data_IF_310161694144
#
_entry.id   IF_310161694144
#
_cell.length_a   1.000
_cell.length_b   1.000
_cell.length_c   1.000
_cell.angle_alpha   90.00
_cell.angle_beta   90.00
_cell.angle_gamma   90.00
#
_symmetry.space_group_name_H-M   'P 1'
#
loop_
_entity.id
_entity.type
_entity.pdbx_description
1 polymer ?
#
# COMPACT_ATOMS: atom_id res chain seq x y z
N UNK A 1 9.23 -31.30 10.79
CA UNK A 1 8.43 -29.82 10.69
C UNK A 1 7.99 -29.85 9.10
N UNK A 2 6.51 -29.90 9.17
CA UNK A 2 5.71 -29.65 7.91
C UNK A 2 6.14 -28.52 6.79
N UNK A 3 5.69 -28.34 5.82
CA UNK A 3 5.68 -26.97 5.25
C UNK A 3 4.51 -26.03 5.87
N UNK A 4 3.73 -26.67 6.31
CA UNK A 4 3.07 -25.49 7.09
C UNK A 4 3.10 -24.93 8.21
N UNK A 5 4.31 -25.25 8.90
CA UNK A 5 4.80 -24.76 9.88
C UNK A 5 6.07 -23.84 9.74
N UNK A 6 6.23 -23.07 8.53
CA UNK A 6 7.28 -22.45 8.23
C UNK A 6 6.78 -20.97 6.93
N UNK A 7 7.03 -20.06 6.95
CA UNK A 7 7.15 -18.80 6.16
C UNK A 7 9.10 -19.06 4.91
N UNK A 8 8.33 -17.95 4.45
CA UNK A 8 9.68 -17.54 3.43
C UNK A 8 9.82 -16.32 3.28
N UNK A 9 11.04 -15.91 3.35
CA UNK A 9 11.67 -14.53 2.92
C UNK A 9 12.51 -14.32 1.65
N UNK A 10 11.82 -13.67 0.34
CA UNK A 10 12.74 -13.89 -0.44
C UNK A 10 13.79 -12.18 -0.35
N UNK A 11 15.00 -12.14 -0.46
CA UNK A 11 15.83 -11.13 -0.61
C UNK A 11 16.45 -10.91 -1.98
N UNK A 12 16.86 -9.49 -2.41
CA UNK A 12 17.89 -9.39 -3.12
C UNK A 12 19.34 -8.88 -2.77
N UNK A 13 20.56 -9.50 -2.57
CA UNK A 13 21.85 -9.05 -2.20
C UNK A 13 22.86 -8.50 -3.41
N UNK A 14 23.53 -7.60 -2.58
CA UNK A 14 24.95 -7.52 -3.15
C UNK A 14 25.88 -7.66 -2.09
N UNK A 15 27.01 -8.78 -2.47
CA UNK A 15 28.07 -8.86 -1.79
C UNK A 15 29.55 -8.71 -2.13
N UNK A 16 30.86 -9.05 -1.78
CA UNK A 16 31.87 -9.28 -2.21
C UNK A 16 32.20 -10.64 -1.90
N UNK A 17 31.39 -10.80 -1.13
CA UNK A 17 31.95 -12.83 -0.58
C UNK A 17 30.88 -13.53 -1.64
N UNK A 18 31.03 -15.00 -0.77
CA UNK A 18 29.97 -15.94 -1.82
C UNK A 18 29.00 -15.78 -1.52
N UNK A 19 27.91 -15.78 -1.75
CA UNK A 19 26.46 -15.46 -1.65
C UNK A 19 25.68 -16.41 -0.96
N UNK A 20 25.96 -18.07 -1.05
CA UNK A 20 25.54 -18.99 -0.65
C UNK A 20 26.08 -19.02 1.22
N UNK A 21 27.30 -18.32 1.44
CA UNK A 21 28.04 -18.18 3.14
C UNK A 21 27.33 -17.12 3.19
N UNK A 22 27.12 -15.83 2.82
CA UNK A 22 25.86 -15.03 2.77
C UNK A 22 24.88 -15.40 3.72
N UNK A 23 24.43 -16.29 2.87
CA UNK A 23 22.71 -16.88 2.98
C UNK A 23 22.90 -17.70 4.40
N UNK A 24 23.40 -18.35 4.16
CA UNK A 24 24.02 -18.92 6.04
C UNK A 24 24.53 -17.67 7.07
N UNK A 25 25.26 -16.98 6.81
CA UNK A 25 24.86 -15.91 7.67
C UNK A 25 23.83 -15.42 7.85
N UNK A 26 22.60 -14.71 7.07
CA UNK A 26 21.80 -14.52 7.25
C UNK A 26 20.65 -14.92 8.05
N UNK A 27 20.82 -16.36 7.53
CA UNK A 27 19.67 -17.25 8.55
C UNK A 27 20.32 -17.59 9.74
N UNK A 28 21.04 -17.72 10.31
CA UNK A 28 21.81 -17.83 11.53
C UNK A 28 21.94 -16.61 12.43
N UNK A 29 21.85 -14.81 11.87
CA UNK A 29 21.32 -13.85 12.47
C UNK A 29 20.18 -14.02 12.87
N UNK A 30 19.00 -14.58 12.10
CA UNK A 30 17.48 -14.05 12.50
C UNK A 30 17.23 -15.07 13.08
N UNK A 31 17.88 -16.26 13.86
CA UNK A 31 17.56 -17.51 14.11
C UNK A 31 18.33 -18.45 15.78
N UNK A 32 18.69 -19.42 15.03
CA UNK A 32 19.96 -20.05 16.04
C UNK A 32 20.72 -20.21 14.67
N UNK A 33 22.31 -20.02 15.32
CA UNK A 33 23.07 -21.15 14.74
C UNK A 33 24.35 -19.61 14.55
N UNK A 34 24.42 -18.25 15.22
CA UNK A 34 25.01 -17.37 14.78
C UNK A 34 26.74 -17.78 14.42
N UNK A 35 27.39 -16.57 14.30
CA UNK A 35 28.69 -17.17 13.84
C UNK A 35 29.51 -17.93 14.82
N UNK A 36 28.93 -17.81 15.91
CA UNK A 36 30.09 -18.38 17.61
C UNK A 36 28.88 -19.29 18.19
N UNK A 37 28.97 -20.69 17.95
CA UNK A 37 28.19 -21.53 18.87
C UNK A 37 28.44 -21.10 20.50
N UNK A 38 27.61 -21.18 20.91
CA UNK A 38 27.10 -20.33 22.28
C UNK A 38 26.71 -21.31 23.28
N UNK A 39 27.18 -21.79 24.45
CA UNK A 39 26.73 -22.74 25.54
C UNK A 39 24.97 -22.68 25.47
N UNK A 40 25.10 -24.44 25.20
CA UNK A 40 22.85 -24.44 25.73
C UNK A 40 22.21 -24.48 23.91
N UNK A 41 23.44 -24.31 22.96
CA UNK A 41 22.71 -24.21 21.67
C UNK A 41 22.75 -25.28 21.26
N UNK A 42 22.09 -26.53 21.41
CA UNK A 42 22.08 -28.01 20.79
C UNK A 42 21.67 -27.82 20.08
N UNK A 43 21.94 -28.92 19.48
CA UNK A 43 21.64 -29.16 17.74
C UNK A 43 20.28 -29.43 17.24
N UNK A 44 19.47 -29.89 18.94
CA UNK A 44 18.15 -30.30 18.72
C UNK A 44 17.41 -28.79 18.72
N UNK A 45 18.11 -28.17 19.69
CA UNK A 45 17.33 -26.37 19.90
C UNK A 45 17.89 -26.23 18.12
N UNK A 46 18.48 -26.02 17.46
CA UNK A 46 19.12 -25.72 16.21
C UNK A 46 18.21 -26.38 14.83
N UNK A 47 17.93 -27.31 15.23
CA UNK A 47 16.91 -28.26 14.22
C UNK A 47 15.44 -27.49 14.06
N UNK A 48 15.20 -27.65 15.68
CA UNK A 48 13.66 -26.88 16.14
C UNK A 48 13.93 -25.11 15.75
N UNK A 49 14.92 -24.14 15.71
CA UNK A 49 14.41 -22.81 15.78
C UNK A 49 15.23 -22.08 14.40
N UNK A 50 16.28 -23.43 13.72
CA UNK A 50 17.06 -22.64 12.78
C UNK A 50 16.38 -21.87 11.16
N UNK A 51 16.44 -20.89 10.88
CA UNK A 51 15.84 -20.68 9.93
C UNK A 51 16.71 -21.60 8.65
N UNK A 52 16.22 -21.02 7.31
CA UNK A 52 17.31 -22.89 6.31
C UNK A 52 17.33 -21.91 5.38
N UNK A 53 18.38 -22.06 4.40
CA UNK A 53 18.45 -21.54 2.85
C UNK A 53 17.55 -22.04 1.86
N UNK A 54 16.84 -21.72 1.56
CA UNK A 54 15.82 -22.29 0.59
C UNK A 54 16.55 -22.66 -1.16
N UNK A 55 17.17 -21.67 -1.40
CA UNK A 55 17.61 -20.61 -2.85
C UNK A 55 18.52 -20.00 -2.71
N UNK A 56 19.69 -20.19 -3.23
CA UNK A 56 20.43 -19.07 -3.72
C UNK A 56 20.53 -18.94 -5.26
N UNK A 57 20.32 -17.50 -5.85
CA UNK A 57 20.33 -17.74 -7.40
C UNK A 57 21.56 -16.57 -7.39
N UNK A 58 22.24 -16.90 -8.38
CA UNK A 58 23.29 -16.12 -8.78
C UNK A 58 23.11 -15.11 -9.72
N UNK A 59 23.08 -13.67 -9.66
CA UNK A 59 22.42 -12.78 -10.75
C UNK A 59 23.56 -12.08 -11.03
N UNK A 60 23.45 -10.74 -12.13
CA UNK A 60 24.99 -9.84 -12.28
C UNK A 60 25.81 -9.60 -11.12
N UNK A 61 27.04 -9.37 -11.36
CA UNK A 61 27.80 -8.84 -10.74
C UNK A 61 28.34 -6.77 -11.27
N UNK A 62 28.46 -6.48 -10.23
CA UNK A 62 29.11 -4.97 -10.37
C UNK A 62 30.18 -4.51 -10.05
N UNK A 63 30.98 -3.55 -10.76
CA UNK A 63 32.42 -3.54 -10.79
C UNK A 63 32.95 -2.12 -9.28
N UNK A 64 31.80 -1.70 -8.63
CA UNK A 64 31.66 -0.84 -7.88
C UNK A 64 30.44 -1.09 -6.85
N UNK A 65 30.36 -1.34 -5.30
CA UNK A 65 29.92 -1.59 -4.44
C UNK A 65 28.17 -0.38 -4.58
N UNK A 66 27.31 -0.80 -4.49
CA UNK A 66 25.97 0.05 -4.54
C UNK A 66 25.98 0.94 -3.15
N UNK A 67 26.40 0.42 -2.07
CA UNK A 67 25.76 1.46 -1.03
C UNK A 67 27.31 1.37 -0.43
N UNK A 68 27.75 2.18 0.49
CA UNK A 68 29.00 2.30 1.36
C UNK A 68 29.28 1.23 2.64
N UNK A 69 30.46 0.00 2.75
CA UNK A 69 29.98 -0.28 4.01
C UNK A 69 31.62 -0.22 4.67
N UNK A 70 31.59 0.04 5.74
CA UNK A 70 32.62 -0.09 6.43
C UNK A 70 33.44 -0.80 6.94
N UNK A 71 32.58 -1.66 7.36
CA UNK A 71 33.09 -3.18 7.49
C UNK A 71 34.17 -3.49 6.86
N UNK A 72 33.71 -4.06 5.16
CA UNK A 72 34.30 -4.44 4.16
C UNK A 72 35.92 -3.25 3.96
N UNK A 73 35.41 -1.74 3.91
CA UNK A 73 36.35 -1.25 3.55
C UNK A 73 37.64 -1.27 4.86
N UNK A 74 37.26 -1.38 6.17
CA UNK A 74 38.12 -2.11 7.54
C UNK A 74 39.12 -2.97 7.17
N UNK A 75 38.39 -3.94 6.40
CA UNK A 75 39.09 -5.38 5.95
C UNK A 75 39.80 -5.63 4.56
N UNK A 76 39.87 -4.57 3.81
CA UNK A 76 40.32 -4.41 2.94
C UNK A 76 39.94 -5.51 1.29
N UNK A 77 38.49 -5.40 1.82
CA UNK A 77 37.81 -6.44 0.39
C UNK A 77 37.81 -5.54 -0.39
N UNK A 78 37.91 -6.27 -1.79
CA UNK A 78 37.78 -5.28 -2.90
C UNK A 78 36.62 -6.77 -3.69
N UNK A 79 36.02 -6.13 -5.15
CA UNK A 79 34.81 -7.04 -5.59
C UNK A 79 35.54 -7.82 -6.38
N UNK A 80 34.83 -8.93 -7.15
CA UNK A 80 33.74 -8.06 -7.82
C UNK A 80 32.27 -8.10 -7.04
N UNK A 81 31.49 -7.12 -6.91
CA UNK A 81 30.31 -7.19 -6.09
C UNK A 81 29.26 -7.89 -7.28
N UNK A 82 28.77 -9.16 -6.02
CA UNK A 82 28.00 -10.38 -6.75
C UNK A 82 26.69 -9.79 -6.26
N UNK A 83 25.83 -9.75 -7.01
CA UNK A 83 24.24 -9.77 -6.84
C UNK A 83 23.90 -10.98 -6.78
N UNK A 84 22.62 -11.64 -5.67
CA UNK A 84 21.92 -12.96 -5.99
C UNK A 84 20.66 -12.53 -5.05
N UNK A 85 19.61 -13.26 -5.76
CA UNK A 85 18.00 -13.53 -5.09
C UNK A 85 18.45 -14.71 -3.98
N UNK A 86 18.05 -14.45 -2.44
CA UNK A 86 18.17 -15.54 -1.71
C UNK A 86 16.65 -15.66 -0.39
N UNK A 87 16.46 -17.10 -1.02
CA UNK A 87 15.41 -17.23 -0.33
C UNK A 87 15.08 -18.27 1.38
N UNK A 88 15.40 -17.63 2.27
CA UNK A 88 14.88 -18.12 3.77
C UNK A 88 13.99 -18.61 3.77
N UNK A 89 14.13 -19.67 4.77
CA UNK A 89 12.41 -19.98 5.53
C UNK A 89 13.00 -20.23 6.60
N UNK A 90 12.05 -19.39 7.49
CA UNK A 90 11.96 -19.28 9.04
C UNK A 90 10.70 -20.43 9.91
N UNK A 91 11.20 -20.89 10.90
CA UNK A 91 9.97 -21.81 11.67
C UNK A 91 9.03 -20.49 12.26
N UNK A 92 7.98 -20.64 12.21
CA UNK A 92 6.28 -19.77 12.46
C UNK A 92 6.69 -19.37 13.79
N UNK A 93 6.94 -20.94 15.05
CA UNK A 93 6.82 -20.94 16.32
C UNK A 93 8.16 -20.17 16.55
N UNK A 94 9.26 -19.38 16.07
CA UNK A 94 10.17 -18.32 16.23
C UNK A 94 9.28 -17.30 16.40
N UNK A 95 8.17 -16.81 15.72
CA UNK A 95 7.39 -15.58 15.62
C UNK A 95 6.13 -15.72 16.69
N UNK A 96 5.66 -15.88 16.81
CA UNK A 96 3.81 -16.38 16.67
C UNK A 96 3.02 -15.51 16.30
N UNK A 97 2.00 -15.08 16.70
CA UNK A 97 1.20 -14.32 15.84
C UNK A 97 1.31 -12.86 16.38
N UNK A 98 2.97 -12.73 15.91
CA UNK A 98 3.43 -11.33 16.82
C UNK A 98 3.93 -10.62 15.01
N UNK A 99 3.21 -9.54 14.84
CA UNK A 99 3.69 -8.87 14.12
C UNK A 99 4.52 -7.90 13.77
N UNK A 100 4.78 -7.20 14.83
CA UNK A 100 6.27 -6.21 14.85
C UNK A 100 7.75 -7.42 15.08
N UNK A 101 7.37 -8.70 15.45
CA UNK A 101 8.64 -9.79 15.71
C UNK A 101 8.43 -10.31 14.35
N UNK A 102 7.36 -10.13 13.66
CA UNK A 102 7.59 -11.03 11.99
C UNK A 102 8.52 -9.87 11.47
N UNK A 103 8.71 -8.77 11.77
CA UNK A 103 9.10 -7.21 10.55
C UNK A 103 10.29 -7.71 11.07
N UNK A 104 10.58 -7.38 12.54
CA UNK A 104 12.22 -7.43 13.00
C UNK A 104 12.82 -8.42 12.64
N UNK A 105 11.81 -10.18 12.18
CA UNK A 105 12.59 -11.01 11.99
C UNK A 105 13.29 -10.77 10.82
N UNK A 106 12.79 -10.71 9.50
CA UNK A 106 12.71 -10.91 7.82
C UNK A 106 13.31 -9.03 7.76
N UNK A 107 12.95 -8.20 8.35
CA UNK A 107 13.73 -6.81 8.30
C UNK A 107 14.48 -6.13 9.15
N UNK A 108 15.13 -6.60 10.01
CA UNK A 108 15.52 -6.49 11.10
C UNK A 108 16.98 -6.02 11.20
N UNK A 109 18.00 -6.66 11.72
CA UNK A 109 19.76 -6.61 11.67
C UNK A 109 20.28 -6.99 10.36
N UNK A 110 19.63 -7.55 9.67
CA UNK A 110 20.13 -8.09 8.63
C UNK A 110 20.33 -7.19 7.48
N UNK A 111 19.75 -5.82 7.61
CA UNK A 111 19.71 -4.88 7.30
C UNK A 111 21.26 -3.88 7.34
N UNK A 112 21.60 -4.36 8.79
CA UNK A 112 23.17 -4.17 9.60
C UNK A 112 24.03 -4.60 8.92
N UNK A 113 24.24 -5.97 8.22
CA UNK A 113 25.42 -6.82 7.90
C UNK A 113 26.25 -6.22 7.50
N UNK A 114 27.50 -6.73 7.91
CA UNK A 114 29.09 -6.16 7.15
C UNK A 114 28.85 -6.85 6.21
N UNK A 115 28.41 -8.06 5.49
CA UNK A 115 28.67 -9.06 4.33
C UNK A 115 27.69 -8.49 3.28
N UNK A 116 27.47 -7.37 3.55
CA UNK A 116 26.59 -7.08 2.13
C UNK A 116 26.80 -5.48 1.97
N UNK A 117 26.52 -4.91 0.74
CA UNK A 117 26.22 -3.66 0.34
C UNK A 117 25.31 -3.15 -0.23
N UNK A 118 24.37 -3.74 -0.14
CA UNK A 118 23.06 -4.08 -0.61
C UNK A 118 22.31 -5.25 0.07
N UNK A 119 20.46 -4.95 0.34
CA UNK A 119 19.62 -5.80 1.11
C UNK A 119 18.58 -5.57 0.75
N UNK A 120 17.28 -6.10 -0.06
CA UNK A 120 16.38 -5.63 -0.22
C UNK A 120 15.38 -7.15 0.31
N UNK A 121 14.92 -6.95 0.88
CA UNK A 121 13.56 -7.27 0.76
C UNK A 121 11.92 -7.73 0.02
N UNK A 122 12.21 -8.55 -1.32
CA UNK A 122 11.52 -8.58 -2.00
C UNK A 122 10.30 -8.79 -1.77
N UNK A 123 10.47 -10.33 -1.15
CA UNK A 123 8.44 -11.23 -0.78
C UNK A 123 9.01 -11.62 -0.30
N UNK A 124 7.59 -12.26 0.53
CA UNK A 124 7.26 -12.99 1.31
C UNK A 124 6.08 -14.22 1.23
N UNK A 125 6.20 -15.19 1.60
CA UNK A 125 5.25 -16.22 1.45
C UNK A 125 4.46 -17.01 2.69
N UNK A 126 3.54 -17.22 3.77
CA UNK A 126 3.49 -17.68 4.53
C UNK A 126 2.01 -17.88 4.42
N UNK A 127 2.64 -19.32 5.35
CA UNK A 127 1.33 -20.31 5.45
C UNK A 127 -0.34 -19.73 5.62
N UNK A 128 -1.11 -20.13 5.25
CA UNK A 128 -3.02 -19.87 5.27
C UNK A 128 -3.12 -20.22 6.66
N UNK A 129 -2.83 -21.49 7.42
CA UNK A 129 -3.15 -21.23 9.15
C UNK A 129 -2.04 -20.36 9.79
N UNK A 130 -1.23 -20.22 9.46
CA UNK A 130 -0.42 -18.93 9.98
C UNK A 130 -1.03 -17.69 10.23
N UNK A 131 -1.81 -17.17 8.48
CA UNK A 131 -1.78 -16.13 8.07
C UNK A 131 -2.84 -15.79 8.89
N UNK A 132 -4.32 -16.60 9.07
CA UNK A 132 -5.40 -16.94 9.68
C UNK A 132 -5.24 -16.45 11.58
N UNK A 133 -3.68 -15.88 12.08
CA UNK A 133 -3.71 -15.86 13.66
C UNK A 133 -3.86 -14.15 13.26
N UNK A 134 -3.95 -13.55 12.09
CA UNK A 134 -3.35 -12.36 12.39
C UNK A 134 -4.92 -11.55 11.88
N UNK A 135 -5.04 -10.27 12.34
CA UNK A 135 -6.75 -9.57 11.56
C UNK A 135 -7.28 -10.12 10.40
N UNK A 136 -6.30 -9.71 9.42
CA UNK A 136 -6.48 -9.59 7.79
C UNK A 136 -7.70 -8.38 7.62
N UNK A 137 -7.51 -8.16 6.18
CA UNK A 137 -8.59 -7.61 5.68
C UNK A 137 -10.12 -7.74 6.13
N UNK A 138 -10.90 -6.72 6.38
CA UNK A 138 -12.52 -6.96 7.21
C UNK A 138 -13.20 -6.96 6.07
N UNK A 139 -12.96 -5.76 4.84
CA UNK A 139 -13.87 -5.14 4.13
C UNK A 139 -13.23 -5.57 2.92
N UNK A 140 -11.65 -5.35 2.11
CA UNK A 140 -11.50 -5.59 1.43
C UNK A 140 -11.81 -5.06 -0.16
N UNK A 141 -12.10 -5.69 -1.32
CA UNK A 141 -12.57 -4.98 -2.41
C UNK A 141 -14.15 -5.40 -2.23
N UNK A 142 -14.60 -6.34 -1.47
CA UNK A 142 -16.30 -6.49 -1.98
C UNK A 142 -16.88 -5.77 -0.77
N UNK A 143 -16.50 -5.51 0.17
CA UNK A 143 -17.58 -4.86 1.43
C UNK A 143 -16.94 -3.12 0.99
N UNK A 144 -15.79 -2.69 -0.11
CA UNK A 144 -15.74 -1.56 -0.09
C UNK A 144 -16.74 -1.33 -1.26
N UNK A 145 -16.85 -2.18 -2.23
CA UNK A 145 -18.09 -1.91 -3.40
C UNK A 145 -19.17 -2.31 -2.83
N UNK A 146 -19.86 -2.79 -1.86
CA UNK A 146 -21.16 -2.91 -1.07
C UNK A 146 -21.08 -1.89 -0.40
N UNK A 147 -20.35 -0.66 0.48
CA UNK A 147 -20.34 0.15 1.29
C UNK A 147 -20.52 1.22 -0.18
N UNK A 148 -19.93 1.58 -1.23
CA UNK A 148 -19.75 2.31 -1.98
C UNK A 148 -21.08 2.57 -3.38
N UNK A 149 -22.12 1.19 -3.09
CA UNK A 149 -23.00 1.14 -4.10
C UNK A 149 -22.38 0.60 -5.77
N UNK A 150 -20.69 0.70 -5.65
CA UNK A 150 -20.68 0.55 -7.00
C UNK A 150 -19.91 -0.91 -7.30
N UNK A 151 -20.79 -1.77 -7.96
CA UNK A 151 -20.46 -3.15 -7.96
C UNK A 151 -19.84 -3.23 -9.26
N UNK A 152 -19.98 -2.84 -10.22
CA UNK A 152 -18.88 -2.54 -11.56
C UNK A 152 -18.42 -1.56 -12.10
N UNK A 153 -17.49 -1.66 -12.17
CA UNK A 153 -16.50 -0.29 -12.80
C UNK A 153 -15.56 -0.12 -11.60
N UNK A 154 -14.42 0.80 -11.91
CA UNK A 154 -13.58 1.92 -11.00
C UNK A 154 -14.56 2.51 -10.09
N UNK A 155 -14.48 2.72 -8.72
CA UNK A 155 -14.55 3.78 -7.93
C UNK A 155 -14.01 4.85 -8.19
N UNK A 156 -14.64 5.81 -8.58
CA UNK A 156 -13.90 7.37 -8.99
C UNK A 156 -13.88 7.57 -7.38
N UNK A 157 -12.73 8.11 -7.01
CA UNK A 157 -12.32 9.15 -6.06
C UNK A 157 -11.80 10.80 -6.11
N UNK A 158 -11.90 11.30 -4.82
CA UNK A 158 -10.64 12.62 -4.67
C UNK A 158 -10.52 12.90 -3.54
N UNK A 159 -9.34 13.53 -3.58
CA UNK A 159 -9.10 14.47 -2.06
C UNK A 159 -9.30 15.60 -1.74
N UNK A 160 -9.64 15.75 -0.54
CA UNK A 160 -9.82 17.15 -0.51
C UNK A 160 -8.67 18.44 -0.51
N UNK A 161 -9.30 19.38 -1.32
CA UNK A 161 -7.93 20.27 -1.55
C UNK A 161 -8.87 21.65 -1.12
N UNK A 162 -8.04 22.62 -0.63
CA UNK A 162 -6.38 22.49 0.15
C UNK A 162 -6.17 21.33 0.67
N UNK A 163 -5.16 20.98 0.58
CA UNK A 163 -4.61 20.12 1.47
C UNK A 163 -4.73 20.35 2.72
N UNK A 164 -4.13 21.74 3.13
CA UNK A 164 -5.00 22.04 4.76
C UNK A 164 -5.22 23.77 5.15
N UNK A 165 -5.81 23.89 6.28
CA UNK A 165 -6.34 25.25 6.41
C UNK A 165 -8.32 25.38 5.72
N UNK A 166 -8.60 24.24 5.60
CA UNK A 166 -10.02 24.57 5.54
C UNK A 166 -10.75 23.86 7.03
N UNK A 167 -11.75 25.12 7.31
CA UNK A 167 -12.47 24.72 8.59
C UNK A 167 -13.21 23.63 8.40
N UNK A 168 -13.93 23.10 9.63
CA UNK A 168 -15.16 21.99 9.57
C UNK A 168 -16.20 22.12 8.40
N UNK A 169 -16.72 23.36 8.70
CA UNK A 169 -17.91 23.74 7.58
C UNK A 169 -17.64 24.15 6.09
N UNK A 170 -16.03 24.57 6.00
CA UNK A 170 -15.68 24.90 4.43
C UNK A 170 -15.23 22.99 3.90
N UNK A 171 -14.86 22.51 4.94
CA UNK A 171 -14.35 21.22 4.48
C UNK A 171 -16.07 20.21 4.06
N UNK A 172 -16.69 20.54 5.00
CA UNK A 172 -18.61 19.91 4.49
C UNK A 172 -18.98 20.51 3.38
N UNK A 173 -18.95 21.18 3.63
CA UNK A 173 -19.03 21.99 2.31
C UNK A 173 -18.82 21.65 0.40
N UNK A 174 -17.43 21.86 0.60
CA UNK A 174 -16.46 20.92 -0.42
C UNK A 174 -16.96 19.46 -0.54
N UNK A 175 -16.92 18.88 0.40
CA UNK A 175 -17.43 17.63 0.33
C UNK A 175 -18.73 16.88 -0.20
N UNK A 176 -19.51 18.23 0.12
CA UNK A 176 -20.97 18.21 -0.58
C UNK A 176 -20.94 18.38 -1.96
N UNK A 177 -20.21 18.95 -2.64
CA UNK A 177 -20.18 19.59 -3.68
C UNK A 177 -19.59 18.30 -4.85
N UNK A 178 -18.18 17.90 -4.02
CA UNK A 178 -17.90 16.67 -4.30
C UNK A 178 -18.86 15.31 -4.59
N UNK A 179 -19.56 15.31 -3.51
CA UNK A 179 -20.63 14.34 -3.46
C UNK A 179 -21.86 14.56 -4.74
N UNK A 180 -22.04 16.00 -4.80
CA UNK A 180 -22.98 16.38 -6.21
C UNK A 180 -22.53 16.06 -7.26
N UNK A 181 -21.24 16.24 -7.24
CA UNK A 181 -20.43 15.80 -8.64
C UNK A 181 -20.06 13.71 -9.10
N UNK A 182 -20.91 13.53 -8.00
CA UNK A 182 -21.45 12.10 -8.49
C UNK A 182 -19.92 11.39 -8.13
N UNK A 183 -19.39 11.76 -7.04
CA UNK A 183 -17.61 11.00 -6.27
C UNK A 183 -18.27 9.57 -5.92
N UNK A 184 -17.59 8.73 -5.74
CA UNK A 184 -18.05 7.48 -4.63
C UNK A 184 -17.20 7.20 -3.54
N UNK A 185 -15.81 7.98 -3.78
CA UNK A 185 -15.19 7.86 -3.00
C UNK A 185 -14.42 9.37 -2.49
N UNK A 186 -14.50 9.79 -1.49
CA UNK A 186 -13.59 10.90 -1.17
C UNK A 186 -12.71 11.00 0.72
N UNK A 187 -11.28 11.08 0.11
CA UNK A 187 -10.13 10.93 1.18
C UNK A 187 -10.08 12.37 1.92
N UNK A 188 -9.74 12.57 3.26
CA UNK A 188 -9.04 13.61 3.66
C UNK A 188 -7.13 13.53 3.11
N UNK A 189 -6.86 14.82 3.04
CA UNK A 189 -5.05 14.67 2.90
C UNK A 189 -4.25 14.09 3.94
N UNK A 190 -3.09 13.34 3.52
CA UNK A 190 -2.62 12.51 4.51
C UNK A 190 -1.77 13.74 5.62
N UNK A 191 -1.08 14.95 4.92
CA UNK A 191 -0.96 16.10 5.75
C UNK A 191 -1.96 16.65 6.72
N UNK A 192 -3.44 16.14 6.57
CA UNK A 192 -4.60 17.02 7.64
C UNK A 192 -5.40 16.01 8.52
N UNK A 193 -4.31 15.51 9.85
CA UNK A 193 -5.23 14.62 10.32
C UNK A 193 -6.52 15.28 11.32
N UNK A 194 -5.84 16.08 12.12
CA UNK A 194 -6.48 16.36 13.40
C UNK A 194 -5.83 17.92 13.74
N UNK A 195 -5.86 18.66 12.43
CA UNK A 195 -5.19 20.08 13.30
C UNK A 195 -6.25 20.83 13.50
N UNK A 196 -5.27 21.71 14.78
CA UNK A 196 -6.22 23.05 15.49
C UNK A 196 -7.23 23.12 14.70
N UNK A 197 -7.27 24.04 13.46
CA UNK A 197 -8.03 24.68 12.94
C UNK A 197 -9.20 24.40 12.18
N UNK A 198 -8.67 22.59 12.38
CA UNK A 198 -10.05 21.73 11.53
C UNK A 198 -10.26 20.13 12.44
N UNK A 199 -10.45 20.65 14.17
CA UNK A 199 -10.25 19.21 14.99
C UNK A 199 -11.58 18.10 14.38
N UNK A 200 -10.79 16.95 14.45
CA UNK A 200 -11.95 15.88 13.76
C UNK A 200 -12.93 15.65 14.33
N UNK A 201 -13.10 15.92 15.73
CA UNK A 201 -14.52 16.11 16.28
C UNK A 201 -15.56 16.77 15.88
N UNK A 202 -15.41 17.85 15.36
CA UNK A 202 -16.16 18.88 14.62
C UNK A 202 -16.00 18.59 13.04
N UNK A 203 -14.93 18.13 12.32
CA UNK A 203 -14.95 18.14 10.78
C UNK A 203 -15.81 16.89 10.78
N UNK A 204 -15.82 15.41 11.23
CA UNK A 204 -16.57 14.34 11.23
C UNK A 204 -17.98 14.39 10.95
N UNK A 205 -18.57 15.29 12.01
CA UNK A 205 -20.06 15.13 12.55
C UNK A 205 -20.10 16.33 10.99
N UNK A 206 -19.88 17.33 10.72
CA UNK A 206 -20.09 18.50 9.37
C UNK A 206 -20.07 17.87 8.21
N UNK A 207 -18.46 16.79 8.17
CA UNK A 207 -18.72 16.41 6.64
C UNK A 207 -19.81 15.09 6.71
N UNK A 208 -20.36 14.31 7.37
CA UNK A 208 -21.12 13.38 7.86
C UNK A 208 -22.32 13.59 7.25
N UNK A 209 -22.82 15.12 7.72
CA UNK A 209 -24.36 15.65 7.42
C UNK A 209 -24.90 15.98 6.03
N UNK A 210 -23.41 16.62 5.66
CA UNK A 210 -23.43 16.75 4.21
C UNK A 210 -23.36 15.44 3.12
N UNK A 211 -22.61 14.29 3.50
CA UNK A 211 -22.70 12.92 3.05
C UNK A 211 -23.85 12.61 3.26
N UNK A 212 -24.71 12.65 4.79
CA UNK A 212 -26.08 12.11 4.83
C UNK A 212 -27.30 13.09 4.00
N UNK A 213 -27.49 14.17 3.34
CA UNK A 213 -27.97 14.88 2.61
C UNK A 213 -27.91 14.48 1.61
N UNK A 214 -26.65 14.42 0.73
CA UNK A 214 -26.89 13.74 -0.27
C UNK A 214 -27.08 12.48 -0.57
N UNK A 215 -27.21 11.70 0.28
CA UNK A 215 -27.64 10.34 0.27
C UNK A 215 -28.67 10.07 0.43
N UNK A 216 -29.74 10.77 1.31
CA UNK A 216 -31.95 11.38 1.39
C UNK A 216 -32.09 11.47 0.23
N UNK A 217 -31.20 12.42 -0.59
CA UNK A 217 -32.29 13.34 -1.42
C UNK A 217 -31.54 12.34 -2.68
N UNK A 218 -30.73 11.38 -2.89
CA UNK A 218 -30.16 10.72 -4.82
C UNK A 218 -30.28 9.41 -4.22
N UNK A 219 -30.38 8.42 -3.24
CA UNK A 219 -30.23 7.17 -2.89
C UNK A 219 -28.64 7.08 -2.90
N UNK A 220 -27.65 7.78 -3.31
CA UNK A 220 -26.23 7.16 -3.99
C UNK A 220 -25.62 7.71 -2.48
N UNK A 221 -24.54 6.27 -1.95
CA UNK A 221 -23.96 5.76 -1.10
C UNK A 221 -22.21 6.68 -1.02
N UNK A 222 -21.57 7.71 -0.66
CA UNK A 222 -20.45 8.28 -0.89
C UNK A 222 -19.30 7.84 0.58
N UNK A 223 -18.52 6.85 0.31
CA UNK A 223 -17.46 6.60 1.14
C UNK A 223 -16.50 7.96 1.64
N UNK A 224 -16.30 8.01 2.85
CA UNK A 224 -15.37 8.97 3.45
C UNK A 224 -14.46 8.33 4.14
N UNK A 225 -12.92 8.31 3.63
CA UNK A 225 -11.86 8.02 4.76
C UNK A 225 -11.41 9.76 5.32
N UNK A 226 -11.73 9.58 6.61
CA UNK A 226 -11.18 10.36 7.63
C UNK A 226 -9.62 9.93 7.55
N UNK A 227 -8.65 11.12 7.78
CA UNK A 227 -7.23 10.77 8.51
C UNK A 227 -7.62 11.06 10.01
N UNK A 228 -7.44 10.02 10.50
CA UNK A 228 -7.39 9.12 11.91
C UNK A 228 -5.72 9.28 12.45
N UNK A 229 -4.66 9.89 11.98
CA UNK A 229 -3.45 9.20 11.92
C UNK A 229 -3.17 10.00 13.46
N UNK A 230 -2.62 9.44 14.11
CA UNK A 230 -2.62 9.88 15.73
C UNK A 230 -1.64 8.69 16.23
N UNK A 231 -1.84 8.90 18.25
CA UNK A 231 -1.26 7.83 19.00
C UNK A 231 -2.06 6.36 19.03
N UNK A 232 -1.56 5.13 19.49
CA UNK A 232 -2.83 4.65 19.27
C UNK A 232 -4.25 4.66 20.00
N UNK A 233 -4.19 5.01 21.06
CA UNK A 233 -5.50 5.09 21.74
C UNK A 233 -6.38 6.39 21.02
N UNK A 234 -5.70 7.56 20.53
CA UNK A 234 -6.38 8.36 20.04
C UNK A 234 -7.07 8.03 19.09
N UNK A 235 -6.10 7.05 17.76
CA UNK A 235 -6.63 6.51 16.87
C UNK A 235 -8.39 5.35 16.99
N UNK A 236 -8.05 4.83 18.27
CA UNK A 236 -8.93 4.48 17.76
C UNK A 236 -10.28 5.12 18.66
N UNK A 237 -10.36 6.04 19.76
CA UNK A 237 -10.82 7.12 19.53
C UNK A 237 -11.67 7.65 18.46
N UNK A 238 -11.47 8.04 17.88
CA UNK A 238 -11.41 8.76 15.95
C UNK A 238 -12.08 8.17 15.68
N UNK A 239 -11.88 6.27 15.19
CA UNK A 239 -12.47 5.71 15.05
C UNK A 239 -13.95 5.47 15.44
N UNK A 240 -14.09 5.17 16.28
CA UNK A 240 -15.42 5.50 17.14
C UNK A 240 -16.02 6.89 17.12
N UNK A 241 -15.43 7.72 17.09
CA UNK A 241 -16.06 9.23 16.58
C UNK A 241 -17.04 8.82 14.97
N UNK A 242 -15.86 8.43 14.18
CA UNK A 242 -16.36 8.24 12.58
C UNK A 242 -17.84 7.08 12.52
N UNK A 243 -16.91 5.95 13.32
CA UNK A 243 -18.49 4.88 13.23
C UNK A 243 -20.09 5.65 13.82
N UNK A 244 -20.03 6.15 15.28
CA UNK A 244 -21.10 6.81 15.68
C UNK A 244 -21.71 7.75 14.89
N UNK A 245 -21.29 8.67 13.92
CA UNK A 245 -21.11 9.62 12.89
C UNK A 245 -21.39 9.08 11.25
N UNK A 246 -21.75 7.47 11.84
CA UNK A 246 -22.33 6.92 10.23
C UNK A 246 -21.12 6.74 9.22
N UNK A 247 -19.73 6.96 9.83
CA UNK A 247 -18.66 6.76 8.87
C UNK A 247 -18.51 5.50 8.43
N UNK A 248 -17.64 4.66 7.22
CA UNK A 248 -17.22 3.80 6.85
C UNK A 248 -16.28 3.31 6.44
N UNK A 249 -15.11 4.41 6.59
CA UNK A 249 -13.74 4.25 6.56
C UNK A 249 -12.89 5.29 6.90
N UNK A 250 -11.70 4.75 7.87
CA UNK A 250 -10.80 5.46 7.72
C UNK A 250 -9.45 5.90 6.66
N UNK A 251 -8.84 6.37 7.34
CA UNK A 251 -7.32 6.28 6.75
C UNK A 251 -6.37 6.32 7.56
N UNK A 252 -5.27 5.64 7.67
CA UNK A 252 -4.18 6.08 8.12
C UNK A 252 -2.74 6.08 7.62
N UNK A 253 -1.76 6.57 7.47
CA UNK A 253 -0.41 6.77 7.68
C UNK A 253 0.93 5.67 8.17
N UNK A 254 0.34 4.94 7.30
CA UNK A 254 0.78 3.81 7.72
C UNK A 254 2.66 3.39 8.87
N UNK A 255 3.21 4.37 7.86
CA UNK A 255 4.70 3.95 8.50
C UNK A 255 4.98 4.79 9.38
N UNK A 256 3.78 5.90 9.73
CA UNK A 256 4.10 6.42 11.13
C UNK A 256 3.45 5.95 11.95
N UNK A 257 2.17 5.16 11.73
CA UNK A 257 1.60 4.77 12.86
C UNK A 257 2.60 3.35 13.39
N UNK A 258 3.21 2.44 12.39
CA UNK A 258 3.34 1.65 12.69
C UNK A 258 2.77 0.35 12.76
N UNK A 259 3.11 -1.48 12.67
CA UNK A 259 2.22 -2.25 12.75
C UNK A 259 1.25 -2.52 13.64
N UNK A 260 1.51 -2.33 15.26
CA UNK A 260 1.09 -2.38 16.61
C UNK A 260 0.11 -1.53 16.58
N UNK A 261 0.53 -0.41 16.18
CA UNK A 261 -0.72 0.68 16.22
C UNK A 261 -2.34 0.10 15.01
N UNK A 262 -1.83 0.01 13.76
CA UNK A 262 -3.19 -0.35 12.79
C UNK A 262 -3.57 -1.96 13.28
N UNK A 263 -2.40 -2.58 13.82
CA UNK A 263 -2.97 -4.01 14.10
C UNK A 263 -4.54 -3.92 15.68
N UNK A 264 -3.81 -3.03 16.45
CA UNK A 264 -4.88 -2.66 17.51
C UNK A 264 -5.97 -1.94 16.82
N UNK A 265 -5.71 -0.91 15.66
CA UNK A 265 -7.29 -0.18 15.37
C UNK A 265 -7.53 -1.26 14.54
N UNK A 266 -7.60 -2.27 14.14
CA UNK A 266 -7.86 -2.62 13.09
C UNK A 266 -8.93 -4.03 14.58
N UNK A 267 -8.38 -4.12 15.37
CA UNK A 267 -9.17 -5.12 16.00
C UNK A 267 -10.12 -4.33 16.69
N UNK A 268 -10.04 -3.23 16.91
CA UNK A 268 -10.96 -2.15 17.45
C UNK A 268 -12.25 -1.54 16.99
N UNK A 269 -12.21 -2.18 15.24
CA UNK A 269 -13.29 -1.12 13.96
C UNK A 269 -13.85 -1.61 13.70
N UNK A 270 -14.82 -1.96 13.06
CA UNK A 270 -15.45 -2.46 11.43
C UNK A 270 -14.97 -1.27 10.52
N UNK A 271 -14.60 -0.57 10.50
CA UNK A 271 -14.72 0.48 9.66
C UNK A 271 -13.72 0.03 8.29
N UNK A 272 -13.33 0.24 7.04
CA UNK A 272 -12.94 -0.17 6.29
C UNK A 272 -11.39 1.25 6.31
N UNK A 273 -10.19 0.12 6.40
CA UNK A 273 -8.61 0.89 6.77
C UNK A 273 -8.15 1.54 5.18
N UNK A 274 -8.52 2.45 4.70
CA UNK A 274 -7.41 2.91 3.78
C UNK A 274 -6.11 3.22 4.55
N UNK A 275 -5.18 2.26 3.95
CA UNK A 275 -3.83 2.60 4.27
C UNK A 275 -2.95 3.38 3.09
N UNK A 276 -2.76 4.52 3.92
CA UNK A 276 -1.70 5.55 2.96
C UNK A 276 -0.06 5.10 3.11
N UNK A 277 0.76 4.83 2.37
CA UNK A 277 2.14 4.61 2.02
C UNK A 277 2.80 5.72 2.00
N UNK A 278 2.26 6.64 2.92
CA UNK A 278 3.24 8.37 2.81
C UNK A 278 4.98 7.30 3.47
N UNK A 279 5.51 7.77 2.84
CA UNK A 279 6.70 7.80 3.67
C UNK A 279 7.63 6.61 2.91
N UNK A 280 6.84 5.40 2.04
CA UNK A 280 7.77 4.51 2.02
C UNK A 280 8.77 4.25 0.23
N UNK A 281 8.74 5.75 -0.41
CA UNK A 281 9.77 5.75 -1.28
C UNK A 281 11.13 6.12 -0.22
N UNK A 282 11.36 5.77 1.10
CA UNK A 282 12.16 6.25 2.07
C UNK A 282 12.93 5.08 1.84
N UNK A 283 11.93 3.96 1.97
CA UNK A 283 12.33 2.21 1.61
C UNK A 283 12.66 1.85 0.89
N UNK A 284 12.11 2.20 -0.19
CA UNK A 284 11.84 1.41 -1.36
C UNK A 284 12.91 2.03 -2.75
N UNK A 285 13.16 3.24 -2.50
CA UNK A 285 13.80 3.61 -3.76
C UNK A 285 15.16 3.30 -4.30
N UNK A 286 15.41 2.94 -3.76
CA UNK A 286 16.76 2.64 -3.89
C UNK A 286 16.81 1.13 -4.46
N UNK A 287 17.19 0.63 -5.73
CA UNK A 287 17.20 -1.04 -6.28
C UNK A 287 17.60 -2.24 -5.29
N UNK A 288 18.46 -1.87 -4.24
CA UNK A 288 19.46 -2.89 -3.75
C UNK A 288 19.03 -2.57 -2.38
N UNK A 289 18.20 -1.81 -1.57
CA UNK A 289 18.16 -1.53 -0.27
C UNK A 289 16.43 -1.21 -0.19
N UNK A 290 16.12 -2.00 1.38
CA UNK A 290 14.96 -1.52 1.70
C UNK A 290 14.24 -2.92 1.82
N UNK A 291 12.50 -2.00 1.23
CA UNK A 291 11.18 -3.57 1.20
C UNK A 291 10.77 -3.41 -0.10
N UNK A 292 10.42 -4.45 -0.72
CA UNK A 292 10.02 -4.12 -1.63
C UNK A 292 8.32 -4.00 -1.64
N UNK A 293 7.28 -4.09 -2.56
CA UNK A 293 5.98 -3.73 -2.21
C UNK A 293 5.57 -5.12 -1.88
N UNK A 294 5.48 -5.89 -2.69
CA UNK A 294 4.97 -7.19 -2.19
C UNK A 294 5.22 -7.44 -0.98
N UNK A 295 6.46 -7.47 -0.32
CA UNK A 295 6.91 -7.81 1.40
C UNK A 295 6.00 -6.72 2.36
N UNK A 296 6.40 -5.49 1.23
CA UNK A 296 5.18 -4.16 2.46
C UNK A 296 3.75 -4.62 2.52
N UNK A 297 3.54 -4.76 1.25
CA UNK A 297 1.42 -4.90 1.12
C UNK A 297 1.67 -6.38 2.00
N UNK A 298 1.94 -7.35 1.81
CA UNK A 298 2.13 -8.91 2.54
C UNK A 298 2.14 -8.08 4.15
N UNK A 299 2.87 -7.29 4.85
CA UNK A 299 2.53 -6.96 6.10
C UNK A 299 1.60 -5.87 6.30
N UNK A 300 1.47 -5.19 5.73
CA UNK A 300 0.16 -4.35 6.14
C UNK A 300 -1.37 -5.34 5.93
N UNK A 301 -1.29 -6.45 4.89
CA UNK A 301 -2.56 -6.92 4.81
C UNK A 301 -2.55 -8.01 6.43
N UNK A 302 -1.37 -8.44 6.73
CA UNK A 302 -1.75 -9.27 8.49
C UNK A 302 -2.49 -8.47 8.85
N UNK A 303 -1.92 -6.74 9.51
CA UNK A 303 -1.97 -5.73 9.97
C UNK A 303 -3.97 -5.59 9.62
N UNK A 304 -4.32 -5.81 8.89
CA UNK A 304 -5.89 -5.64 8.47
C UNK A 304 -6.44 -4.61 7.63
N UNK A 305 -5.33 -3.84 6.55
CA UNK A 305 -5.58 -2.79 5.97
C UNK A 305 -6.58 -3.60 4.36
N UNK A 306 -7.44 -2.81 3.94
CA UNK A 306 -8.54 -3.25 3.29
C UNK A 306 -8.09 -2.23 1.88
N UNK A 307 -7.29 -1.14 2.26
CA UNK A 307 -7.23 -0.17 0.75
C UNK A 307 -5.80 -0.06 0.80
N UNK A 308 -5.01 0.11 -0.08
CA UNK A 308 -3.48 0.18 -0.32
C UNK A 308 -3.02 1.18 -1.21
N UNK A 309 -2.59 2.26 -1.30
CA UNK A 309 -1.84 3.21 -2.39
C UNK A 309 -1.07 2.16 -2.94
N UNK A 310 -1.25 2.38 -4.59
CA UNK A 310 -0.07 1.70 -5.38
C UNK A 310 0.73 3.13 -6.43
N UNK A 311 0.17 4.34 -5.83
CA UNK A 311 0.39 5.36 -7.13
C UNK A 311 -0.96 5.30 -8.51
N UNK A 312 -0.58 6.17 -9.25
CA UNK A 312 -0.84 5.74 -10.79
C UNK A 312 0.14 5.82 -11.95
N UNK A 313 -0.44 5.40 -13.00
CA UNK A 313 0.30 5.18 -14.18
C UNK A 313 0.58 6.72 -15.10
N UNK A 314 1.84 6.77 -15.55
CA UNK A 314 1.98 8.27 -15.87
C UNK A 314 2.28 9.64 -14.62
N UNK A 315 2.45 9.17 -13.13
CA UNK A 315 2.65 9.88 -12.42
C UNK A 315 3.38 10.88 -12.28
N UNK A 316 3.06 11.38 -11.34
CA UNK A 316 4.38 12.46 -10.82
C UNK A 316 5.20 12.18 -9.74
N UNK A 317 5.32 11.07 -9.41
CA UNK A 317 6.33 10.30 -8.46
C UNK A 317 7.40 9.78 -8.87
N UNK A 318 8.67 9.31 -8.33
CA UNK A 318 9.81 8.38 -9.23
C UNK A 318 9.63 7.26 -9.25
N UNK A 319 8.25 6.33 -8.71
CA UNK A 319 8.16 4.98 -9.38
C UNK A 319 7.74 4.96 -10.95
N UNK A 320 8.40 4.23 -11.02
CA UNK A 320 8.17 3.52 -12.55
C UNK A 320 6.83 2.90 -12.71
N UNK A 321 6.09 3.10 -13.99
CA UNK A 321 4.78 2.63 -14.32
C UNK A 321 4.65 0.95 -14.34
N UNK A 322 5.83 0.07 -14.28
CA UNK A 322 5.78 -1.52 -14.35
C UNK A 322 5.98 -1.57 -13.10
N UNK A 323 6.43 -0.76 -12.11
CA UNK A 323 6.27 -1.17 -10.43
C UNK A 323 4.85 -1.05 -10.08
N UNK A 324 4.43 0.01 -10.32
CA UNK A 324 2.98 0.71 -10.10
C UNK A 324 2.05 -0.21 -10.64
N UNK A 325 2.21 -1.17 -11.64
CA UNK A 325 1.18 -2.72 -11.93
C UNK A 325 1.79 -3.70 -11.57
N UNK A 326 2.43 -3.99 -11.02
CA UNK A 326 2.72 -5.16 -10.16
C UNK A 326 2.76 -4.64 -8.86
N UNK A 327 2.91 -3.64 -7.98
CA UNK A 327 1.89 -3.34 -6.86
C UNK A 327 0.37 -3.19 -6.91
N UNK A 328 -0.06 -2.97 -7.99
CA UNK A 328 -1.76 -3.31 -8.03
C UNK A 328 -2.30 -4.53 -8.22
N UNK A 329 -1.15 -5.38 -9.13
CA UNK A 329 -1.44 -7.14 -9.18
C UNK A 329 -1.53 -7.74 -8.05
N UNK A 330 -0.44 -7.15 -7.10
CA UNK A 330 0.19 -8.21 -5.43
C UNK A 330 -1.48 -7.63 -4.69
N UNK A 331 -1.56 -6.64 -5.20
CA UNK A 331 -2.85 -5.82 -3.76
C UNK A 331 -4.09 -7.05 -4.23
N UNK A 332 -4.79 -7.49 -5.35
CA UNK A 332 -5.56 -7.94 -6.29
C UNK A 332 -5.71 -9.60 -6.38
N UNK A 333 -3.98 -10.24 -5.51
CA UNK A 333 -3.84 -11.43 -5.82
C UNK A 333 -4.31 -12.01 -4.42
N UNK A 334 -4.66 -12.76 -3.91
CA UNK A 334 -4.71 -13.75 -2.91
C UNK A 334 -3.11 -14.59 -2.35
N UNK A 335 -2.73 -13.98 -1.38
CA UNK A 335 -1.49 -14.46 -0.48
C UNK A 335 -1.31 -15.48 0.05
N UNK A 336 -2.69 -16.23 0.16
CA UNK A 336 -2.76 -17.82 -0.06
C UNK A 336 -3.96 -18.08 -0.02
N UNK A 337 -4.03 -19.75 -0.73
CA UNK A 337 -5.45 -20.38 -0.78
C UNK A 337 -6.44 -20.66 0.63
N UNK A 338 -7.61 -20.64 -0.39
CA UNK A 338 -8.34 -20.46 1.09
C UNK A 338 -8.82 -19.33 1.69
N UNK A 339 -8.41 -18.34 1.86
CA UNK A 339 -8.10 -16.95 2.28
C UNK A 339 -8.67 -15.74 1.31
N UNK A 340 -9.67 -15.23 0.95
CA UNK A 340 -9.69 -13.77 0.53
C UNK A 340 -9.34 -12.76 1.19
N UNK A 341 -7.50 -12.13 1.59
CA UNK A 341 -6.88 -11.04 1.90
C UNK A 341 -6.75 -9.86 1.03
N UNK A 342 -7.21 -10.12 -0.38
CA UNK A 342 -7.44 -8.97 -1.07
C UNK A 342 -7.62 -7.18 -0.80
N UNK A 343 -6.40 -7.08 -0.86
CA UNK A 343 -6.48 -5.40 -0.61
C UNK A 343 -7.15 -4.42 -1.87
N UNK A 344 -7.95 -3.55 -1.99
CA UNK A 344 -8.39 -2.56 -3.24
C UNK A 344 -7.24 -1.53 -3.64
N UNK A 345 -6.35 -1.46 -4.86
CA UNK A 345 -5.57 -1.01 -4.97
C UNK A 345 -6.07 0.49 -5.09
N UNK A 346 -5.82 1.52 -4.75
CA UNK A 346 -6.22 2.87 -5.01
C UNK A 346 -4.89 3.35 -5.81
N UNK A 347 -5.38 3.48 -7.12
CA UNK A 347 -4.65 4.33 -7.94
C UNK A 347 -4.65 6.23 -7.73
N UNK A 348 -3.22 6.99 -8.06
CA UNK A 348 -3.38 8.27 -7.54
C UNK A 348 -2.33 8.82 -7.92
N UNK A 349 -1.90 10.18 -7.87
CA UNK A 349 -1.01 10.93 -8.00
C UNK A 349 -0.81 11.23 -9.88
N UNK A 350 -1.76 12.47 -10.02
CA UNK A 350 -2.06 12.50 -11.30
C UNK A 350 -2.98 12.43 -12.37
N UNK A 351 -3.95 11.43 -11.72
CA UNK A 351 -4.65 10.75 -12.28
C UNK A 351 -5.66 11.17 -13.04
N UNK A 352 -6.24 10.87 -13.90
CA UNK A 352 -7.17 11.92 -15.01
C UNK A 352 -8.00 10.83 -16.44
N UNK A 353 -8.68 11.47 -16.90
CA UNK A 353 -10.04 10.84 -17.66
C UNK A 353 -8.45 9.97 -18.56
N UNK A 354 -7.66 10.57 -19.25
CA UNK A 354 -6.56 10.35 -20.27
C UNK A 354 -5.71 8.84 -19.87
N UNK A 355 -5.53 8.84 -18.54
CA UNK A 355 -4.65 7.41 -17.68
C UNK A 355 -5.69 6.19 -17.46
N UNK A 356 -7.25 6.38 -17.60
CA UNK A 356 -7.88 5.61 -17.94
C UNK A 356 -7.21 4.07 -19.30
N UNK A 357 -7.41 4.79 -19.85
CA UNK A 357 -7.01 3.51 -21.32
C UNK A 357 -5.64 3.08 -20.42
N UNK A 358 -4.26 3.65 -20.36
CA UNK A 358 -3.48 3.08 -20.02
C UNK A 358 -3.54 1.82 -18.90
N UNK A 359 -4.42 2.59 -18.01
CA UNK A 359 -4.46 1.52 -16.39
C UNK A 359 -4.92 0.34 -16.87
N UNK A 360 -6.61 0.43 -17.81
CA UNK A 360 -7.32 -0.52 -18.13
C UNK A 360 -5.86 -2.14 -18.41
N UNK A 361 -5.32 -1.05 -19.52
CA UNK A 361 -4.43 -2.21 -20.86
C UNK A 361 -3.25 -2.94 -20.24
N UNK A 362 -2.78 -2.11 -18.44
CA UNK A 362 -1.70 -2.62 -17.90
C UNK A 362 -2.35 -3.83 -16.77
N UNK A 363 -3.72 -3.44 -16.16
CA UNK A 363 -3.94 -4.32 -15.04
C UNK A 363 -5.25 -5.06 -15.64
N UNK A 364 -6.14 -5.11 -16.68
CA UNK A 364 -7.05 -5.68 -17.19
C UNK A 364 -8.09 -6.38 -16.16
N UNK A 365 -8.44 -4.89 -15.16
CA UNK A 365 -9.25 -5.23 -14.58
C UNK A 365 -10.09 -3.83 -13.85
N UNK A 366 -11.20 -3.96 -12.94
CA UNK A 366 -11.63 -2.32 -12.45
C UNK A 366 -11.76 -2.57 -10.89
N UNK A 367 -11.23 -3.51 -10.29
CA UNK A 367 -11.30 -3.82 -8.86
C UNK A 367 -10.04 -2.38 -8.28
N UNK A 368 -10.10 -1.53 -8.26
CA UNK A 368 -9.92 -0.13 -8.01
C UNK A 368 -10.07 0.95 -7.52
N UNK A 369 -9.92 1.96 -6.75
CA UNK A 369 -9.66 3.06 -6.50
C UNK A 369 -9.59 3.89 -7.31
N UNK A 370 -10.14 4.65 -8.25
CA UNK A 370 -9.10 5.86 -9.22
C UNK A 370 -9.34 7.36 -8.61
N UNK A 371 -8.38 7.60 -7.99
CA UNK A 371 -8.08 9.11 -6.74
C UNK A 371 -7.95 9.78 -7.90
N UNK A 372 -8.40 11.11 -8.49
CA UNK A 372 -7.92 11.68 -9.09
C UNK A 372 -8.51 13.14 -8.48
N UNK A 373 -7.34 14.05 -7.53
CA UNK A 373 -7.57 15.11 -7.49
C UNK A 373 -7.20 16.38 -8.56
N UNK A 374 -6.10 16.76 -9.32
CA UNK A 374 -6.85 17.69 -10.34
C UNK A 374 -6.74 17.50 -11.45
N UNK A 375 -6.75 16.13 -12.07
CA UNK A 375 -8.14 15.79 -12.81
C UNK A 375 -9.81 15.72 -12.77
N UNK A 376 -10.13 16.09 -11.52
CA UNK A 376 -11.03 16.27 -11.18
C UNK A 376 -11.59 18.00 -11.02
N UNK A 377 -10.86 18.48 -9.79
CA UNK A 377 -10.72 20.22 -9.43
C UNK A 377 -10.41 20.60 -10.20
N UNK A 378 -9.73 20.64 -10.95
CA UNK A 378 -9.14 21.80 -12.08
C UNK A 378 -9.74 21.34 -14.11
N UNK A 379 -11.07 20.22 -13.62
CA UNK A 379 -11.41 20.49 -15.32
C UNK A 379 -12.04 21.35 -15.52
N UNK A 380 -11.77 22.24 -16.38
CA UNK A 380 -12.94 23.27 -17.34
C UNK A 380 -14.26 23.40 -17.68
N UNK A 381 -14.80 22.38 -17.21
CA UNK A 381 -16.30 22.36 -16.72
C UNK A 381 -16.07 22.16 -15.36
N UNK A 382 -15.56 22.57 -14.50
CA UNK A 382 -15.71 21.99 -12.98
C UNK A 382 -15.56 20.50 -12.26
N UNK A 383 -15.90 20.40 -11.18
CA UNK A 383 -15.58 19.45 -10.50
C UNK A 383 -16.65 17.93 -11.49
N UNK A 384 -17.98 18.31 -11.34
CA UNK A 384 -18.87 17.32 -12.22
C UNK A 384 -18.51 16.71 -13.62
N UNK A 385 -18.26 17.55 -14.04
CA UNK A 385 -17.56 17.57 -15.72
C UNK A 385 -16.17 16.55 -15.38
N UNK A 386 -15.83 17.03 -14.52
CA UNK A 386 -14.55 16.33 -14.56
C UNK A 386 -14.55 14.94 -13.79
N UNK A 387 -15.53 14.67 -13.42
CA UNK A 387 -15.68 13.00 -12.79
C UNK A 387 -16.75 12.56 -13.84
N UNK A 388 -17.58 13.11 -14.74
CA UNK A 388 -18.00 12.71 -15.86
C UNK A 388 -17.21 12.25 -17.06
N UNK A 389 -16.02 12.85 -17.17
CA UNK A 389 -14.92 12.79 -18.02
C UNK A 389 -14.42 11.29 -17.64
N UNK A 390 -13.79 11.21 -16.37
CA UNK A 390 -13.33 9.93 -15.97
C UNK A 390 -14.33 9.02 -16.43
N UNK A 391 -15.55 8.92 -15.98
CA UNK A 391 -16.69 7.72 -16.16
C UNK A 391 -16.93 7.67 -17.80
N UNK A 392 -16.58 8.66 -18.25
CA UNK A 392 -16.93 8.43 -19.99
C UNK A 392 -15.63 7.66 -20.34
N UNK A 393 -14.63 7.80 -19.67
CA UNK A 393 -13.38 7.35 -19.94
C UNK A 393 -13.20 6.16 -20.07
N UNK A 394 -13.68 5.54 -18.49
CA UNK A 394 -13.76 4.03 -18.23
C UNK A 394 -14.89 3.61 -18.85
N UNK A 395 -16.19 3.99 -19.12
CA UNK A 395 -17.06 3.38 -19.87
C UNK A 395 -16.52 3.26 -21.33
N UNK A 396 -15.44 4.22 -21.85
CA UNK A 396 -15.23 3.92 -23.35
C UNK A 396 -14.56 2.70 -23.13
N UNK A 397 -13.01 2.48 -22.35
CA UNK A 397 -12.53 1.48 -22.49
C UNK A 397 -13.16 0.63 -21.82
N UNK A 398 -13.70 -0.13 -21.06
CA UNK A 398 -14.68 -1.08 -21.16
C UNK A 398 -15.54 -1.29 -22.37
N UNK A 399 -15.92 -0.67 -23.28
CA UNK A 399 -16.05 -1.25 -24.25
C UNK A 399 -15.38 -1.14 -25.49
N UNK A 400 -14.23 -1.63 -24.98
CA UNK A 400 -13.21 -1.58 -26.53
C UNK A 400 -13.14 0.06 -26.97
N UNK A 401 -13.73 0.92 -26.83
CA UNK A 401 -13.42 1.89 -27.95
C UNK A 401 -12.67 3.02 -27.24
N UNK A 402 -11.56 3.08 -28.07
CA UNK A 402 -10.44 4.57 -28.11
C UNK A 402 -10.94 5.53 -27.98
N UNK A 403 -10.53 6.60 -26.31
CA UNK A 403 -10.83 7.81 -25.71
C UNK A 403 -11.13 8.82 -27.13
N UNK A 404 -10.60 9.37 -27.70
CA UNK A 404 -10.64 9.82 -28.72
C UNK A 404 -11.56 9.98 -29.47
N UNK A 405 -12.10 8.62 -29.85
CA UNK A 405 -13.45 8.49 -30.73
C UNK A 405 -14.82 8.39 -29.38
N UNK A 406 -14.71 8.16 -28.45
CA UNK A 406 -15.57 8.44 -27.25
C UNK A 406 -15.62 9.60 -27.27
N UNK A 407 -14.63 10.88 -27.26
CA UNK A 407 -14.49 12.09 -26.94
C UNK A 407 -15.26 13.04 -28.17
N UNK A 408 -15.68 12.16 -29.60
CA UNK A 408 -16.61 12.88 -30.09
C UNK A 408 -18.01 12.94 -29.89
N UNK A 409 -18.53 11.76 -28.62
CA UNK A 409 -20.09 11.85 -28.11
C UNK A 409 -19.73 12.77 -26.97
N UNK A 410 -18.70 12.74 -26.23
CA UNK A 410 -18.64 13.38 -25.01
C UNK A 410 -18.45 14.44 -24.57
N UNK A 411 -18.75 15.55 -24.27
CA UNK A 411 -18.12 16.81 -24.31
C UNK A 411 -17.10 16.82 -23.08
N UNK A 412 -17.48 16.46 -22.11
CA UNK A 412 -16.59 16.69 -20.52
C UNK A 412 -15.60 15.52 -20.72
N UNK A 413 -15.53 14.52 -21.66
CA UNK A 413 -14.15 13.67 -22.05
C UNK A 413 -13.40 14.67 -22.96
N UNK A 414 -13.81 15.34 -24.21
CA UNK A 414 -12.93 15.97 -24.95
C UNK A 414 -12.46 17.06 -24.32
N UNK A 415 -13.18 17.74 -23.30
CA UNK A 415 -12.36 18.95 -22.85
C UNK A 415 -11.32 19.07 -22.28
N UNK A 416 -11.07 17.52 -21.17
CA UNK A 416 -10.90 16.38 -20.32
C UNK A 416 -9.38 16.52 -21.46
N UNK A 417 -9.71 15.96 -22.51
CA UNK A 417 -8.30 15.22 -23.16
C UNK A 417 -7.71 16.79 -23.58
N UNK A 418 -8.11 17.76 -24.43
CA UNK A 418 -7.84 18.85 -24.75
C UNK A 418 -6.85 19.47 -23.94
N UNK A 419 -7.56 19.40 -22.34
CA UNK A 419 -6.96 20.26 -21.19
C UNK A 419 -5.50 19.68 -20.88
N UNK A 420 -5.82 18.45 -20.30
CA UNK A 420 -4.61 17.75 -19.59
C UNK A 420 -3.56 17.27 -20.72
N UNK A 421 -4.05 16.70 -22.02
CA UNK A 421 -3.06 15.97 -22.50
C UNK A 421 -1.72 17.09 -23.12
N UNK A 422 -2.31 18.39 -23.20
CA UNK A 422 -1.16 19.28 -23.11
C UNK A 422 -0.16 19.35 -22.27
N UNK A 423 -0.70 19.17 -20.74
CA UNK A 423 0.75 19.45 -19.98
C UNK A 423 1.47 18.16 -19.34
N UNK A 424 1.07 17.43 -20.85
CA UNK A 424 2.24 15.65 -20.45
C UNK A 424 3.20 15.75 -20.93
N UNK A 425 4.07 17.07 -21.26
CA UNK A 425 5.42 17.54 -21.85
C UNK A 425 6.09 17.41 -21.02
#
# INVERSE_FOLDING_TARGET
MSAADRFTATYLIETPLDPRKVAEIMAGEQSSGTFTRVAGETDELRDRTRAVVISVEDLDSAAEPSLPNAWLARKGVEGPWRRARITLSFPVDNVGPNLPTLASIVAGNLFDLGEVTGLRLESMALPAAYRRLFPLPTRGIAGTRRATGVMDGPMIGSIIKPNVGLRPFETAELVGRLCAAGLDFIKDDEVSADPVHAPLAQRVPAVMAAVRRHQDRTGKAVMVAFNITAETDQMRRHAELVEREGGTCVMVSLNWCGFSAVETLRRSTSLALHGHRNGFGALSRHPLLGIGFQAYQTLWRLAGVDHMHVHGLQGKFAQEDGEVVTSARDCVTPLADGIDDRVLPAFSSGQWAGTAQPTWDAIGHDDLLFMAGGGILAHPGGPAAGVASIRQAWAAVAAGLPLGEAAKSHDELAQALAFFGKSGG
#
